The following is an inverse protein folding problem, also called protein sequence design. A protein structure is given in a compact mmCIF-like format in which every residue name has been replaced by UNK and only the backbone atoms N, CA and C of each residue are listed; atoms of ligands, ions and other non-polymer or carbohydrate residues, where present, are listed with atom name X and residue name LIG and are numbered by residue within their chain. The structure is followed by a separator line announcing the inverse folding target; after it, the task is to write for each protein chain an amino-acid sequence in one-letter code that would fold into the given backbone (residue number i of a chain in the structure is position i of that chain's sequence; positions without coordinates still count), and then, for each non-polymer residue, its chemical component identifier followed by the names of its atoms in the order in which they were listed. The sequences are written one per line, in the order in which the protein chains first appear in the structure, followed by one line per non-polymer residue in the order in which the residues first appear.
data_IF_615690930795
#
_entry.id   IF_615690930795
#
_cell.length_a   1.000
_cell.length_b   1.000
_cell.length_c   1.000
_cell.angle_alpha   90.00
_cell.angle_beta   90.00
_cell.angle_gamma   90.00
#
_symmetry.space_group_name_H-M   'P 1'
#
loop_
_entity.id
_entity.type
_entity.pdbx_description
1 polymer ?
#
# COMPACT_ATOMS: atom_id res chain seq x y z
N UNK A 1 -6.55 -14.93 7.90
CA UNK A 1 -6.99 -15.33 7.33
C UNK A 1 -7.40 -15.54 6.44
N UNK A 2 -8.22 -16.48 5.56
CA UNK A 2 -9.01 -16.62 4.49
C UNK A 2 -10.05 -16.27 4.08
N UNK A 3 -10.12 -15.02 3.22
CA UNK A 3 -11.60 -14.30 3.13
C UNK A 3 -12.39 -14.90 1.81
N UNK A 4 -13.70 -15.72 2.29
CA UNK A 4 -14.13 -16.31 1.59
C UNK A 4 -14.48 -14.91 0.18
N UNK A 5 -15.30 -15.64 -0.85
CA UNK A 5 -15.41 -14.70 -2.33
C UNK A 5 -14.43 -13.95 -2.65
N UNK A 6 -13.18 -14.08 -2.28
CA UNK A 6 -12.15 -13.68 -3.01
C UNK A 6 -10.97 -15.37 -3.69
N UNK A 7 -11.10 -14.95 -5.37
CA UNK A 7 -10.53 -15.44 -5.98
C UNK A 7 -8.90 -15.99 -5.60
N UNK A 8 -8.38 -17.03 -5.44
CA UNK A 8 -6.95 -17.35 -4.70
C UNK A 8 -6.87 -18.20 -3.79
N UNK A 9 -7.68 -17.39 -2.75
CA UNK A 9 -7.23 -17.76 -1.47
C UNK A 9 -5.97 -17.27 -0.78
N UNK A 10 -6.18 -16.11 -0.82
CA UNK A 10 -4.73 -15.20 -0.83
C UNK A 10 -4.79 -15.22 0.89
N UNK A 11 -3.81 -15.71 1.77
CA UNK A 11 -3.28 -15.73 3.23
C UNK A 11 -3.53 -14.00 3.69
N UNK A 12 -4.29 -13.77 4.26
CA UNK A 12 -4.26 -11.86 4.88
C UNK A 12 -4.35 -11.68 6.19
N UNK A 13 -3.89 -10.70 6.74
CA UNK A 13 -4.26 -10.39 8.02
C UNK A 13 -4.84 -9.37 8.28
N UNK A 14 -5.85 -9.45 8.75
CA UNK A 14 -6.54 -7.97 9.58
C UNK A 14 -5.94 -7.58 10.96
N UNK A 15 -5.94 -6.24 10.98
CA UNK A 15 -5.33 -5.27 12.31
C UNK A 15 -6.31 -4.24 12.73
N UNK A 16 -6.55 -4.04 13.63
CA UNK A 16 -7.17 -2.55 14.21
C UNK A 16 -5.94 -2.52 15.18
N UNK A 17 -5.67 -0.96 14.52
CA UNK A 17 -4.37 -0.03 15.38
C UNK A 17 -5.45 1.45 15.75
N UNK A 18 -5.24 2.25 16.81
CA UNK A 18 -5.12 3.83 16.97
C UNK A 18 -4.66 4.54 15.97
N UNK A 19 -5.48 5.15 15.22
CA UNK A 19 -4.60 6.37 14.61
C UNK A 19 -4.81 8.34 15.71
N UNK A 20 -3.79 8.31 15.73
CA UNK A 20 -3.60 9.64 16.58
C UNK A 20 -3.43 10.81 15.33
N UNK A 21 -5.09 11.38 15.11
CA UNK A 21 -4.53 12.41 14.15
C UNK A 21 -3.76 14.36 14.91
N UNK A 22 -2.91 14.18 13.90
CA UNK A 22 -1.70 15.29 14.27
C UNK A 22 -2.37 16.83 14.86
N UNK A 23 -3.97 17.16 14.97
CA UNK A 23 -4.60 18.22 15.60
C UNK A 23 -4.71 18.20 16.60
N UNK A 24 -4.37 16.64 17.37
CA UNK A 24 -4.47 16.74 18.57
C UNK A 24 -3.39 16.14 19.39
N UNK A 25 -2.22 16.53 19.03
CA UNK A 25 -1.28 16.10 19.75
C UNK A 25 -0.86 15.89 21.37
N UNK A 26 -1.65 16.80 21.95
CA UNK A 26 -1.78 16.98 23.44
C UNK A 26 -2.40 16.19 24.02
N UNK A 27 -3.28 15.82 23.20
CA UNK A 27 -4.73 15.20 24.18
C UNK A 27 -5.43 14.35 23.37
N UNK A 28 -5.11 13.33 22.10
CA UNK A 28 -6.16 13.20 20.76
C UNK A 28 -6.95 12.04 20.97
N UNK A 29 -7.90 11.71 20.76
CA UNK A 29 -8.63 10.06 20.87
C UNK A 29 -8.01 9.79 19.52
N UNK A 30 -7.42 8.28 20.28
CA UNK A 30 -7.17 7.05 19.07
C UNK A 30 -8.18 6.87 18.63
N UNK A 31 -8.32 7.22 17.30
CA UNK A 31 -9.61 6.66 16.35
C UNK A 31 -9.11 5.24 15.77
N UNK A 32 -9.27 4.03 16.07
CA UNK A 32 -9.23 2.67 15.83
C UNK A 32 -9.90 2.82 14.09
N UNK A 33 -8.59 2.43 13.11
CA UNK A 33 -8.35 1.68 11.81
C UNK A 33 -8.78 0.41 11.79
N UNK A 34 -8.88 -0.05 10.81
CA UNK A 34 -9.02 -1.23 10.04
C UNK A 34 -7.90 -1.26 8.81
N UNK A 35 -6.51 -2.06 9.34
CA UNK A 35 -5.80 -2.04 8.43
C UNK A 35 -5.45 -3.72 7.63
N UNK A 36 -5.45 -3.71 6.42
CA UNK A 36 -5.22 -5.12 5.57
C UNK A 36 -4.25 -5.13 5.15
N UNK A 37 -3.60 -6.48 5.34
CA UNK A 37 -1.91 -7.06 5.00
C UNK A 37 -1.98 -8.59 4.41
N UNK A 38 -1.08 -9.02 3.14
CA UNK A 38 -0.55 -10.23 2.94
C UNK A 38 0.57 -10.61 3.27
N UNK A 39 1.01 -9.74 4.27
CA UNK A 39 2.49 -9.66 4.68
C UNK A 39 3.37 -8.97 3.62
N UNK A 40 3.41 -8.27 2.58
CA UNK A 40 3.66 -7.22 1.86
C UNK A 40 3.30 -6.30 1.81
N UNK A 41 2.20 -6.02 1.18
CA UNK A 41 1.15 -5.18 1.08
C UNK A 41 0.52 -4.84 2.46
N UNK A 42 0.31 -3.46 2.69
CA UNK A 42 -0.25 -3.10 3.71
C UNK A 42 -1.25 -1.94 3.04
N UNK A 43 -2.39 -1.80 3.48
CA UNK A 43 -3.39 -1.24 3.38
C UNK A 43 -4.35 -0.27 4.13
N UNK A 44 -4.98 1.01 4.57
CA UNK A 44 -5.88 1.27 5.75
C UNK A 44 -7.02 1.65 4.95
N UNK A 45 -7.85 0.22 5.08
CA UNK A 45 -9.43 0.11 4.77
C UNK A 45 -10.72 1.53 5.32
N UNK A 46 -9.95 1.76 7.00
CA UNK A 46 -10.34 3.28 7.23
C UNK A 46 -10.87 3.28 8.54
N UNK A 47 -11.74 3.96 9.32
CA UNK A 47 -12.07 4.02 10.73
C UNK A 47 -13.03 2.88 10.76
N UNK A 48 -12.37 2.54 11.95
CA UNK A 48 -13.45 1.64 12.52
C UNK A 48 -14.56 1.86 13.69
N UNK A 49 -14.00 3.02 14.80
CA UNK A 49 -14.50 3.10 16.29
C UNK A 49 -15.04 4.86 16.07
N UNK A 50 -15.26 5.21 14.84
CA UNK A 50 -15.74 6.39 14.47
C UNK A 50 -14.78 7.54 15.14
N UNK A 51 -15.75 8.32 16.35
CA UNK A 51 -14.93 9.31 17.20
C UNK A 51 -14.68 9.08 18.45
N UNK A 52 -14.77 7.40 19.02
CA UNK A 52 -14.80 7.00 20.11
C UNK A 52 -13.32 6.74 20.03
N UNK A 53 -12.12 7.34 21.43
CA UNK A 53 -11.29 6.91 22.03
C UNK A 53 -11.08 5.84 22.35
N UNK A 54 -9.86 4.92 21.59
CA UNK A 54 -10.28 3.67 21.41
C UNK A 54 -8.63 2.97 21.46
N UNK A 55 -8.05 2.38 22.58
CA UNK A 55 -6.61 1.47 22.56
C UNK A 55 -6.71 0.61 22.00
N UNK A 56 -7.80 -0.35 22.57
CA UNK A 56 -7.44 -1.99 22.70
C UNK A 56 -8.80 -2.53 21.88
N UNK A 57 -8.84 -3.45 20.99
CA UNK A 57 -9.49 -4.10 20.28
C UNK A 57 -9.32 -5.48 20.07
N UNK A 58 -10.65 -5.36 19.50
CA UNK A 58 -10.83 -7.64 19.15
C UNK A 58 -11.46 -7.91 17.83
N UNK A 59 -10.99 -8.40 16.61
CA UNK A 59 -11.53 -8.50 15.79
C UNK A 59 -12.21 -10.13 15.66
N UNK A 60 -13.28 -10.28 14.74
CA UNK A 60 -14.01 -11.76 14.82
C UNK A 60 -14.50 -11.50 13.23
N UNK A 61 -13.95 -12.02 12.89
CA UNK A 61 -14.16 -12.56 11.11
C UNK A 61 -14.69 -13.86 11.68
N UNK A 62 -16.47 -14.28 10.52
CA UNK A 62 -16.92 -15.06 10.77
C UNK A 62 -17.21 -15.65 9.30
N UNK A 63 -16.85 -16.53 8.71
CA UNK A 63 -17.34 -17.09 7.40
C UNK A 63 -18.36 -17.72 6.92
N UNK A 64 -19.10 -17.60 6.53
CA UNK A 64 -20.85 -17.99 6.96
C UNK A 64 -21.12 -18.64 5.10
N UNK A 65 -21.86 -19.49 5.33
CA UNK A 65 -22.34 -20.38 3.90
C UNK A 65 -23.09 -19.62 3.34
N UNK A 66 -22.55 -19.05 1.66
CA UNK A 66 -23.33 -18.41 0.78
C UNK A 66 -23.04 -16.65 0.95
N UNK A 67 -21.49 -16.48 1.39
CA UNK A 67 -21.27 -14.98 1.29
C UNK A 67 -21.46 -14.59 2.47
N UNK A 68 -22.03 -15.55 3.71
CA UNK A 68 -22.65 -14.49 4.81
C UNK A 68 -21.27 -13.83 5.46
N UNK A 69 -20.41 -13.91 4.89
CA UNK A 69 -19.16 -13.00 6.14
C UNK A 69 -19.22 -12.42 7.07
N UNK A 70 -19.23 -11.90 8.11
CA UNK A 70 -18.97 -11.19 9.26
C UNK A 70 -18.06 -10.51 9.46
N UNK A 71 -17.68 -9.35 9.75
CA UNK A 71 -16.60 -9.11 10.34
C UNK A 71 -16.97 -8.30 11.40
N UNK A 72 -16.16 -8.37 12.57
CA UNK A 72 -17.44 -7.90 13.78
C UNK A 72 -15.91 -6.88 14.81
N UNK A 73 -15.82 -5.89 14.91
CA UNK A 73 -15.24 -5.13 15.62
C UNK A 73 -15.38 -5.06 17.33
N UNK A 74 -14.96 -5.46 18.53
CA UNK A 74 -15.11 -5.36 19.73
C UNK A 74 -14.10 -4.21 20.20
N UNK A 75 -13.80 -3.28 20.72
CA UNK A 75 -13.63 -1.67 21.26
C UNK A 75 -13.63 -1.78 22.27
N UNK A 76 -12.63 -1.53 23.01
CA UNK A 76 -12.86 -0.34 24.54
C UNK A 76 -13.01 0.65 24.26
N UNK A 77 -14.31 1.69 24.85
CA UNK A 77 -14.23 2.48 24.41
C UNK A 77 -14.53 3.75 25.78
N UNK A 78 -13.42 4.72 26.05
CA UNK A 78 -13.64 5.78 26.87
C UNK A 78 -14.47 6.49 26.97
N UNK A 79 -15.76 6.31 28.21
CA UNK A 79 -16.52 7.71 29.00
C UNK A 79 -15.96 8.27 29.89
N UNK A 80 -16.47 9.68 29.91
CA UNK A 80 -15.86 10.43 30.77
C UNK A 80 -15.06 11.48 30.51
N UNK A 81 -15.25 12.34 31.91
CA UNK A 81 -13.75 13.52 31.23
C UNK A 81 -12.85 13.11 32.37
N UNK A 82 -11.54 13.56 32.52
CA UNK A 82 -10.36 13.20 32.87
C UNK A 82 -10.34 12.51 34.56
N UNK A 83 -11.51 13.00 35.40
CA UNK A 83 -11.73 12.20 36.57
C UNK A 83 -12.77 11.02 36.78
N UNK A 84 -13.18 11.00 35.84
CA UNK A 84 -14.30 9.26 36.11
C UNK A 84 -13.63 8.55 35.21
N UNK A 85 -12.50 7.78 34.58
CA UNK A 85 -12.71 7.30 33.48
C UNK A 85 -13.20 6.03 33.72
N UNK A 86 -14.52 5.85 33.43
CA UNK A 86 -15.54 4.27 33.13
C UNK A 86 -15.29 4.10 31.46
N UNK A 87 -14.60 2.23 31.52
CA UNK A 87 -14.35 1.87 30.20
C UNK A 87 -15.70 1.38 30.10
N UNK A 88 -16.46 1.68 28.48
CA UNK A 88 -17.21 0.97 27.76
C UNK A 88 -16.57 0.18 26.91
N UNK A 89 -17.77 -1.19 26.57
CA UNK A 89 -17.28 -1.80 25.10
C UNK A 89 -18.23 -1.49 24.09
N UNK A 90 -17.81 -1.29 23.28
CA UNK A 90 -18.43 -0.99 21.96
C UNK A 90 -18.21 -2.52 20.68
N UNK A 91 -19.60 -2.92 20.00
CA UNK A 91 -19.11 -3.54 19.33
C UNK A 91 -20.35 -3.26 17.64
N UNK A 92 -19.38 -3.42 16.55
CA UNK A 92 -19.82 -3.41 15.36
C UNK A 92 -19.41 -3.97 14.18
N UNK A 93 -20.08 -4.40 13.85
CA UNK A 93 -20.51 -4.90 12.06
C UNK A 93 -19.92 -4.23 11.53
N UNK A 94 -18.40 -4.42 10.67
CA UNK A 94 -17.59 -3.81 9.78
C UNK A 94 -18.09 -4.20 8.46
N UNK A 95 -19.64 -4.07 7.58
CA UNK A 95 -20.56 -4.78 6.36
C UNK A 95 -19.22 -3.67 5.70
N UNK A 96 -18.71 -2.54 5.71
CA UNK A 96 -18.70 -1.90 4.63
C UNK A 96 -17.42 -1.97 4.77
N UNK A 97 -16.50 -2.14 5.29
CA UNK A 97 -14.80 -2.22 5.50
C UNK A 97 -14.38 -3.76 5.24
N UNK A 98 -15.65 -4.65 5.07
CA UNK A 98 -15.39 -6.24 4.53
C UNK A 98 -15.39 -5.95 2.86
N UNK A 99 -16.46 -5.07 2.82
CA UNK A 99 -16.59 -5.23 1.18
C UNK A 99 -15.21 -4.56 0.46
N UNK A 100 -15.04 -3.70 1.00
CA UNK A 100 -14.04 -2.96 0.94
C UNK A 100 -12.47 -3.55 0.27
N UNK A 101 -12.16 -4.51 1.55
CA UNK A 101 -11.05 -5.73 1.93
C UNK A 101 -11.37 -6.34 1.22
N UNK A 102 -12.56 -6.96 0.20
CA UNK A 102 -13.01 -7.89 -1.15
C UNK A 102 -12.52 -7.64 -2.24
N UNK A 103 -12.62 -5.90 -2.18
CA UNK A 103 -12.01 -5.28 -3.23
C UNK A 103 -10.55 -5.07 -3.07
N UNK A 104 -10.11 -4.47 -2.35
CA UNK A 104 -8.66 -4.59 -2.38
C UNK A 104 -8.02 -5.69 -2.85
N UNK A 105 -8.57 -6.94 -2.34
CA UNK A 105 -7.67 -8.17 -3.09
C UNK A 105 -8.34 -8.72 -4.01
N UNK A 106 -9.20 -8.30 -4.55
CA UNK A 106 -9.31 -8.52 -5.83
C UNK A 106 -8.49 -7.25 -6.90
N UNK A 107 -7.79 -6.42 -6.57
CA UNK A 107 -7.05 -5.22 -7.24
C UNK A 107 -5.66 -5.78 -7.28
N UNK A 108 -5.30 -6.48 -5.87
CA UNK A 108 -3.90 -6.61 -5.53
C UNK A 108 -3.93 -8.18 -6.79
N UNK A 109 -5.11 -9.01 -6.66
CA UNK A 109 -5.21 -9.90 -8.16
C UNK A 109 -4.73 -9.70 -9.41
N UNK A 110 -5.70 -8.40 -9.43
CA UNK A 110 -5.45 -8.11 -11.33
C UNK A 110 -4.09 -7.20 -11.58
N UNK A 111 -3.48 -7.18 -10.17
CA UNK A 111 -1.89 -6.30 -10.44
C UNK A 111 -1.01 -7.10 -10.63
N UNK A 112 -1.54 -8.52 -9.47
CA UNK A 112 -0.19 -9.46 -9.99
C UNK A 112 -0.42 -10.10 -11.36
N UNK A 113 -1.40 -10.52 -11.57
CA UNK A 113 -1.81 -10.72 -12.96
C UNK A 113 -0.83 -10.25 -14.41
N UNK A 114 -1.30 -8.91 -14.12
CA UNK A 114 -0.61 -7.65 -15.07
C UNK A 114 1.03 -7.69 -14.88
N UNK A 115 1.36 -7.62 -13.63
CA UNK A 115 2.99 -7.86 -13.62
C UNK A 115 3.52 -8.93 -13.63
N UNK A 116 3.12 -10.43 -13.91
CA UNK A 116 3.24 -11.49 -14.05
C UNK A 116 3.36 -11.43 -15.65
N UNK A 117 2.50 -10.69 -16.36
CA UNK A 117 2.99 -10.57 -17.95
C UNK A 117 3.85 -9.89 -18.92
N UNK A 118 4.42 -9.12 -17.40
CA UNK A 118 5.65 -8.69 -18.28
C UNK A 118 6.86 -9.66 -18.11
N UNK A 119 7.01 -11.08 -17.48
CA UNK A 119 7.92 -11.62 -17.70
C UNK A 119 7.31 -13.16 -18.35
N UNK A 120 6.78 -12.93 -19.46
CA UNK A 120 6.22 -13.97 -20.00
C UNK A 120 7.18 -15.31 -20.55
N UNK A 121 6.70 -16.18 -19.99
CA UNK A 121 7.72 -17.13 -19.69
C UNK A 121 7.89 -17.80 -21.16
N UNK A 122 8.42 -17.37 -22.04
CA UNK A 122 8.92 -17.58 -23.48
C UNK A 122 10.16 -17.69 -23.53
N UNK A 123 10.87 -19.00 -23.29
CA UNK A 123 12.33 -19.69 -23.72
C UNK A 123 13.22 -18.33 -24.52
N UNK A 124 13.73 -18.22 -24.12
CA UNK A 124 15.47 -18.02 -24.92
C UNK A 124 16.50 -19.25 -24.45
N UNK A 125 16.22 -20.27 -24.76
CA UNK A 125 17.43 -21.39 -24.83
C UNK A 125 18.31 -20.43 -25.22
N UNK A 126 19.38 -20.21 -24.29
CA UNK A 126 20.71 -19.49 -24.19
C UNK A 126 21.10 -19.01 -23.38
N UNK A 127 22.07 -19.64 -22.82
CA UNK A 127 22.75 -18.70 -21.40
C UNK A 127 22.19 -17.47 -20.68
N UNK A 128 21.43 -17.70 -19.91
CA UNK A 128 20.47 -16.73 -18.60
C UNK A 128 21.37 -17.00 -17.89
N UNK A 129 22.05 -15.77 -17.36
CA UNK A 129 22.24 -15.40 -16.04
C UNK A 129 21.19 -15.83 -14.69
N UNK A 130 21.20 -16.35 -14.02
CA UNK A 130 20.62 -16.98 -12.99
C UNK A 130 19.75 -15.85 -12.28
N UNK A 131 20.23 -14.71 -12.83
CA UNK A 131 19.65 -13.17 -12.40
C UNK A 131 19.33 -12.23 -13.24
N UNK A 132 18.11 -13.24 -13.81
CA UNK A 132 17.22 -12.01 -14.68
C UNK A 132 15.76 -11.74 -14.07
N UNK A 133 15.30 -10.85 -13.63
CA UNK A 133 13.98 -10.67 -13.52
C UNK A 133 12.63 -11.59 -14.20
N UNK A 134 13.27 -12.08 -15.19
CA UNK A 134 12.14 -13.17 -15.97
C UNK A 134 12.23 -14.67 -15.77
N UNK A 135 13.07 -14.68 -14.85
CA UNK A 135 13.82 -16.51 -14.99
C UNK A 135 12.58 -17.78 -14.47
N UNK A 136 12.35 -18.49 -15.09
CA UNK A 136 11.25 -19.61 -14.59
C UNK A 136 11.07 -19.81 -13.27
N UNK A 137 12.34 -19.24 -12.43
CA UNK A 137 12.28 -20.03 -11.28
C UNK A 137 11.93 -18.69 -9.94
N UNK A 138 11.43 -17.41 -10.82
CA UNK A 138 12.03 -16.45 -10.33
C UNK A 138 9.79 -15.68 -10.48
N UNK A 139 9.52 -15.80 -9.02
CA UNK A 139 7.81 -14.83 -9.41
C UNK A 139 7.98 -13.46 -8.86
N UNK A 140 7.77 -12.72 -10.36
CA UNK A 140 8.32 -11.23 -10.05
C UNK A 140 7.15 -10.55 -9.06
N UNK A 141 6.11 -10.74 -8.58
CA UNK A 141 5.11 -10.55 -7.79
C UNK A 141 5.87 -10.91 -6.14
N UNK A 142 6.67 -11.83 -5.79
CA UNK A 142 7.00 -12.58 -4.33
C UNK A 142 7.73 -11.37 -4.03
N UNK A 143 7.60 -10.67 -3.17
CA UNK A 143 7.97 -9.78 -2.11
C UNK A 143 7.87 -8.48 -3.01
N UNK A 144 7.00 -8.16 -4.04
CA UNK A 144 7.07 -7.07 -4.51
C UNK A 144 5.90 -5.98 -3.79
N UNK A 145 6.34 -4.76 -3.48
CA UNK A 145 5.87 -3.94 -2.14
C UNK A 145 4.65 -3.18 -2.67
N UNK A 146 4.94 -2.82 -3.64
CA UNK A 146 4.60 -0.99 -4.97
C UNK A 146 4.54 -1.38 -5.95
N UNK A 147 3.50 -0.65 -7.03
CA UNK A 147 3.89 -0.66 -8.30
C UNK A 147 2.85 0.35 -8.96
N UNK A 148 4.07 1.13 -9.62
CA UNK A 148 3.84 2.72 -10.35
C UNK A 148 3.83 2.52 -11.80
N UNK A 149 2.74 2.42 -12.43
CA UNK A 149 2.49 2.30 -13.55
C UNK A 149 1.37 3.25 -14.54
N UNK A 150 0.31 3.18 -15.09
CA UNK A 150 -0.31 4.09 -16.27
C UNK A 150 -1.52 4.86 -14.93
N UNK A 151 -1.45 4.66 -13.57
CA UNK A 151 -2.41 5.23 -12.98
C UNK A 151 -2.13 6.23 -11.90
N UNK A 152 -2.20 7.69 -12.46
CA UNK A 152 -1.84 9.10 -12.20
C UNK A 152 -3.35 9.82 -12.33
N UNK A 153 -3.38 10.72 -11.28
CA UNK A 153 -4.65 11.62 -11.25
C UNK A 153 -3.63 13.40 -10.66
N UNK A 154 -3.77 14.28 -11.18
CA UNK A 154 -2.70 15.25 -10.84
C UNK A 154 -1.29 15.17 -10.71
N UNK A 155 -1.12 15.37 -9.71
CA UNK A 155 0.57 15.35 -8.81
C UNK A 155 0.17 14.19 -8.63
N UNK A 156 -0.47 13.41 -8.17
CA UNK A 156 -0.33 12.01 -7.68
C UNK A 156 -0.04 10.47 -8.62
N UNK A 157 0.95 9.96 -8.54
CA UNK A 157 1.49 8.37 -9.55
C UNK A 157 0.89 7.56 -8.27
N UNK A 158 -0.14 6.97 -8.29
CA UNK A 158 -0.83 6.05 -7.33
C UNK A 158 -0.53 4.75 -7.69
N UNK A 159 0.00 3.70 -6.49
CA UNK A 159 0.41 2.71 -6.52
C UNK A 159 -0.89 1.88 -6.75
N UNK A 160 -0.21 1.17 -7.65
CA UNK A 160 -1.35 0.05 -8.22
C UNK A 160 -2.00 -0.78 -6.65
N UNK A 161 -0.80 -1.43 -5.88
CA UNK A 161 -0.95 -2.42 -4.90
C UNK A 161 -1.99 -1.25 -3.96
N UNK A 162 -2.72 0.00 -4.10
CA UNK A 162 -3.28 1.15 -3.02
C UNK A 162 -2.68 0.86 -1.80
N UNK A 163 -0.84 0.89 -2.14
CA UNK A 163 0.11 1.26 -0.69
C UNK A 163 0.37 2.61 -0.98
N UNK A 164 1.83 2.77 -1.20
CA UNK A 164 1.99 4.35 -0.50
C UNK A 164 1.99 5.01 -2.29
N UNK A 165 1.53 6.12 -2.24
CA UNK A 165 1.49 7.02 -3.92
C UNK A 165 2.90 7.82 -3.72
N UNK A 166 3.22 7.65 -4.90
CA UNK A 166 4.30 8.76 -5.14
C UNK A 166 3.71 10.08 -5.41
N UNK A 167 4.28 11.08 -5.27
CA UNK A 167 3.89 12.47 -5.81
C UNK A 167 5.07 12.82 -6.99
N UNK A 168 4.38 13.56 -7.43
CA UNK A 168 4.78 14.67 -8.88
C UNK A 168 5.27 15.59 -8.62
N UNK A 169 6.43 16.20 -8.51
CA UNK A 169 7.07 17.51 -8.53
C UNK A 169 7.27 18.10 -10.03
N UNK A 170 6.70 19.35 -10.48
CA UNK A 170 7.32 19.99 -11.50
C UNK A 170 8.16 21.00 -11.04
N UNK A 171 9.59 21.39 -11.64
CA UNK A 171 9.87 22.77 -11.82
C UNK A 171 9.04 23.88 -12.54
N UNK A 172 9.89 24.89 -12.78
CA UNK A 172 9.32 26.12 -13.89
C UNK A 172 10.00 25.86 -14.43
N UNK A 173 8.91 24.97 -16.15
CA UNK A 173 9.15 24.89 -16.98
C UNK A 173 9.14 23.68 -17.74
N UNK A 174 9.33 22.79 -16.19
CA UNK A 174 9.30 21.37 -16.21
C UNK A 174 7.60 20.42 -16.90
N UNK A 175 7.91 19.82 -16.93
CA UNK A 175 6.84 18.45 -16.80
C UNK A 175 6.62 17.53 -16.86
N UNK A 176 5.96 16.49 -16.43
CA UNK A 176 5.34 14.71 -16.16
C UNK A 176 4.34 14.98 -17.08
N UNK A 177 4.59 13.68 -18.31
CA UNK A 177 3.51 13.83 -19.25
C UNK A 177 3.56 12.14 -19.34
N UNK A 178 1.93 11.92 -19.44
CA UNK A 178 1.26 10.49 -19.38
C UNK A 178 2.46 9.71 -20.47
N UNK A 179 2.44 8.48 -20.27
CA UNK A 179 3.07 7.49 -21.06
C UNK A 179 2.44 6.01 -20.83
N UNK A 180 2.31 5.19 -22.14
CA UNK A 180 1.34 3.96 -21.65
C UNK A 180 1.65 3.38 -20.31
N UNK A 181 2.78 2.83 -19.89
CA UNK A 181 3.05 2.66 -18.56
C UNK A 181 3.76 3.00 -17.77
N UNK A 182 3.74 4.41 -17.64
CA UNK A 182 4.46 5.22 -16.68
C UNK A 182 4.44 6.32 -17.00
N UNK A 183 5.42 7.96 -17.06
CA UNK A 183 5.43 8.81 -16.83
C UNK A 183 6.92 9.19 -17.58
N UNK A 184 6.74 10.10 -18.67
CA UNK A 184 8.03 11.24 -19.01
C UNK A 184 7.92 12.12 -18.03
N UNK A 185 9.25 12.70 -17.50
CA UNK A 185 9.66 13.88 -16.82
C UNK A 185 10.54 14.73 -17.99
N UNK A 186 10.15 15.54 -17.67
CA UNK A 186 11.50 16.80 -18.15
C UNK A 186 11.30 18.01 -17.48
N UNK A 187 12.46 18.12 -16.89
CA UNK A 187 12.52 19.25 -15.45
C UNK A 187 11.81 18.72 -14.30
N UNK A 188 11.42 17.26 -14.15
CA UNK A 188 10.20 17.16 -13.18
C UNK A 188 10.62 15.88 -12.72
N UNK A 189 10.14 15.20 -11.34
CA UNK A 189 10.38 13.80 -11.11
C UNK A 189 9.43 13.48 -10.16
N UNK A 190 9.16 12.24 -9.37
CA UNK A 190 8.33 11.28 -8.46
C UNK A 190 8.95 11.51 -7.72
N UNK A 191 8.77 11.54 -6.22
CA UNK A 191 8.82 10.87 -4.69
C UNK A 191 7.98 9.89 -4.52
N UNK A 192 8.92 8.83 -4.10
CA UNK A 192 7.88 7.74 -3.54
C UNK A 192 8.53 7.76 -1.78
N UNK A 193 7.66 8.07 -0.87
CA UNK A 193 8.11 8.00 0.28
C UNK A 193 8.12 6.87 0.56
N UNK A 194 9.53 6.23 1.54
CA UNK A 194 9.99 5.32 2.29
C UNK A 194 10.07 5.80 3.98
N UNK A 195 8.83 4.98 4.81
CA UNK A 195 9.26 5.54 5.74
C UNK A 195 9.00 6.88 6.27
N UNK A 196 8.14 7.65 5.71
CA UNK A 196 7.88 9.11 5.79
C UNK A 196 6.64 9.88 6.06
N UNK A 197 5.34 8.40 6.11
CA UNK A 197 4.22 8.50 6.16
C UNK A 197 3.76 8.95 7.45
N UNK A 198 3.39 10.39 8.43
CA UNK A 198 3.24 10.23 9.57
C UNK A 198 1.99 9.55 10.26
N UNK A 199 2.52 8.75 11.65
CA UNK A 199 1.34 8.01 12.13
C UNK A 199 1.78 6.74 11.72
N UNK A 200 2.33 5.75 12.46
CA UNK A 200 2.89 4.72 12.27
C UNK A 200 3.10 3.78 10.11
N UNK A 201 4.89 4.02 10.85
CA UNK A 201 5.20 3.77 9.11
C UNK A 201 4.28 2.19 8.49
N UNK A 202 3.98 2.25 7.80
CA UNK A 202 3.23 0.91 7.17
C UNK A 202 4.76 0.02 6.39
N UNK A 203 5.81 0.63 6.52
CA UNK A 203 7.06 0.47 6.20
C UNK A 203 8.75 0.42 7.19
N UNK A 204 8.46 -0.32 7.60
CA UNK A 204 10.20 -0.72 8.32
C UNK A 204 10.77 -1.88 7.67
N UNK A 205 11.21 -1.50 6.33
CA UNK A 205 11.53 -2.57 4.95
C UNK A 205 12.85 -2.28 5.45
N UNK A 206 13.98 -3.22 6.25
CA UNK A 206 15.25 -2.96 5.97
C UNK A 206 15.94 -2.83 5.04
N UNK A 207 15.52 -3.38 4.01
CA UNK A 207 16.13 -3.53 2.75
C UNK A 207 14.91 -3.42 1.43
N UNK A 208 14.72 -2.60 0.96
CA UNK A 208 13.95 -1.77 -0.20
C UNK A 208 14.56 -2.32 -1.48
N UNK A 209 14.69 -3.11 -2.33
CA UNK A 209 15.05 -3.26 -3.62
C UNK A 209 14.52 -2.34 -4.43
N UNK A 210 14.64 -1.11 -5.12
CA UNK A 210 13.96 -0.48 -6.15
C UNK A 210 14.32 -1.01 -7.78
N UNK A 211 13.32 -1.31 -8.18
CA UNK A 211 13.99 -1.76 -9.75
C UNK A 211 12.93 -1.06 -10.72
N UNK A 212 13.38 -0.72 -11.45
CA UNK A 212 13.10 0.94 -12.53
C UNK A 212 13.62 0.03 -13.64
N UNK A 213 12.30 0.02 -14.77
CA UNK A 213 12.47 -0.13 -16.17
C UNK A 213 12.26 1.28 -17.23
N UNK A 214 12.77 1.37 -17.80
CA UNK A 214 12.86 2.59 -18.76
C UNK A 214 13.44 3.47 -19.33
N UNK A 215 13.48 3.85 -20.65
CA UNK A 215 15.13 4.47 -21.36
C UNK A 215 15.53 5.63 -20.64
N UNK A 216 15.74 5.80 -19.71
CA UNK A 216 16.17 7.25 -18.82
C UNK A 216 17.26 6.44 -17.91
N UNK A 217 18.11 7.85 -17.82
CA UNK A 217 19.29 7.89 -16.98
C UNK A 217 19.12 8.13 -15.88
N UNK A 218 19.56 6.92 -14.80
CA UNK A 218 19.71 6.81 -13.56
C UNK A 218 20.82 7.29 -12.91
N UNK A 219 21.07 8.54 -11.90
CA UNK A 219 22.12 9.17 -10.91
C UNK A 219 21.21 9.29 -9.38
N UNK A 220 22.33 8.65 -8.51
CA UNK A 220 22.32 8.71 -7.52
C UNK A 220 23.17 10.31 -6.80
N UNK A 221 22.05 10.45 -6.50
CA UNK A 221 22.09 12.30 -5.62
C UNK A 221 22.85 12.22 -4.20
N UNK A 222 23.67 12.57 -3.62
CA UNK A 222 24.63 12.69 -2.77
C UNK A 222 23.47 12.96 -1.47
N UNK A 223 23.30 12.75 -0.47
CA UNK A 223 22.91 12.71 1.50
C UNK A 223 21.65 12.45 1.08
N UNK A 224 21.30 11.06 1.73
CA UNK A 224 20.31 10.23 2.78
C UNK A 224 19.15 10.14 2.20
N UNK A 225 18.41 10.99 1.30
CA UNK A 225 16.96 10.91 0.66
C UNK A 225 17.40 10.53 -0.89
N UNK A 226 16.78 9.42 -1.24
CA UNK A 226 16.51 8.91 -2.38
C UNK A 226 15.55 9.47 -2.88
N UNK A 227 15.88 10.68 -3.89
CA UNK A 227 15.26 11.42 -4.71
C UNK A 227 15.66 11.20 -5.56
N UNK A 228 15.16 10.80 -6.95
CA UNK A 228 15.22 10.01 -8.30
C UNK A 228 15.16 11.71 -9.42
N UNK A 229 16.09 11.82 -9.60
CA UNK A 229 15.80 13.33 -10.76
C UNK A 229 15.97 12.15 -12.10
N UNK A 230 15.39 12.87 -12.84
CA UNK A 230 15.45 12.26 -14.56
C UNK A 230 15.71 13.38 -15.49
N UNK A 231 17.04 13.78 -16.01
CA UNK A 231 17.29 14.77 -16.91
C UNK A 231 18.22 13.95 -17.35
N UNK A 232 18.32 13.71 -18.89
CA UNK A 232 18.58 14.03 -20.12
C UNK A 232 20.21 13.02 -20.13
N UNK A 233 20.14 12.18 -21.76
CA UNK A 233 20.88 11.62 -22.44
C UNK A 233 21.38 12.48 -22.95
N UNK A 234 22.92 12.67 -22.75
CA UNK A 234 23.97 12.92 -23.95
C UNK A 234 24.59 11.47 -24.16
N UNK A 235 24.47 10.62 -25.33
CA UNK A 235 24.83 9.35 -26.20
C UNK A 235 26.64 9.70 -25.61
N UNK A 236 27.15 8.67 -24.87
CA UNK A 236 28.44 7.94 -25.16
C UNK A 236 28.02 6.56 -25.65
#
# INVERSE_FOLDING_TARGET
ATIDGVDDNRNVMLITLPVYPEEDKENGKGKLHLWLTDNTHIVDIGPVSGNDDAAASSLLYKSGDNNKDELIALYEKKKGNEETQSLGMASVLLTTQLERVKKVLKTWKEVDERVSQLCPSESHVGELSTNTPCSSNFKITDGLVGFLSGNFSGTTWRDEYLGVNATINNTEGGAATKASDGMTFRGAWAEWPVGGAGGESAVPLCELQVHSCGDGVHRRCAEGRWSYSFDGCEAE
#
